data_IF_162529843239
#
_entry.id   IF_162529843239
#
_cell.length_a   1.000
_cell.length_b   1.000
_cell.length_c   1.000
_cell.angle_alpha   90.00
_cell.angle_beta   90.00
_cell.angle_gamma   90.00
#
_symmetry.space_group_name_H-M   'P 1'
#
loop_
_entity.id
_entity.type
_entity.pdbx_description
1 polymer ?
#
# COMPACT_ATOMS: atom_id res chain seq x y z
N UNK A 1 -23.17 17.99 -15.66
CA UNK A 1 -24.07 17.16 -15.47
C UNK A 1 -24.07 17.44 -13.69
N UNK A 2 -24.93 16.56 -13.08
CA UNK A 2 -24.23 16.38 -11.56
C UNK A 2 -23.95 14.98 -11.50
N UNK A 3 -22.90 14.83 -10.62
CA UNK A 3 -22.53 13.69 -10.45
C UNK A 3 -23.65 12.74 -9.67
N UNK A 4 -23.88 11.59 -10.73
CA UNK A 4 -24.76 10.48 -10.28
C UNK A 4 -24.18 9.54 -9.10
N UNK A 5 -24.41 9.11 -8.27
CA UNK A 5 -23.78 8.16 -6.88
C UNK A 5 -23.38 7.33 -7.79
N UNK A 6 -22.40 6.28 -8.49
CA UNK A 6 -22.10 5.44 -8.06
C UNK A 6 -22.06 3.92 -7.29
N UNK A 7 -23.44 3.23 -7.57
CA UNK A 7 -23.38 2.13 -6.31
C UNK A 7 -22.61 0.87 -6.62
N UNK A 8 -21.79 0.75 -7.49
CA UNK A 8 -20.87 -0.37 -8.00
C UNK A 8 -19.75 0.21 -7.52
N UNK A 9 -19.83 0.11 -6.02
CA UNK A 9 -18.23 0.85 -5.59
C UNK A 9 -16.75 0.01 -5.52
N UNK A 10 -15.29 0.47 -5.86
CA UNK A 10 -14.65 -0.01 -5.60
C UNK A 10 -13.69 0.61 -4.45
N UNK A 11 -13.12 0.04 -4.18
CA UNK A 11 -12.73 0.10 -2.45
C UNK A 11 -10.65 -0.30 -2.85
N UNK A 12 -10.36 1.29 -2.76
CA UNK A 12 -8.18 1.28 -2.90
C UNK A 12 -8.46 1.64 -1.40
N UNK A 13 -7.13 0.66 -1.18
CA UNK A 13 -6.39 0.56 0.12
C UNK A 13 -5.29 1.27 0.01
N UNK A 14 -4.91 2.27 0.40
CA UNK A 14 -3.56 3.10 0.58
C UNK A 14 -3.00 2.62 1.66
N UNK A 15 -1.47 1.76 1.91
CA UNK A 15 -1.80 0.69 2.60
C UNK A 15 -0.28 1.65 2.87
N UNK A 16 0.58 2.20 2.84
CA UNK A 16 1.31 3.18 3.54
C UNK A 16 1.46 4.77 3.52
N UNK A 17 1.57 5.29 2.28
CA UNK A 17 1.83 6.45 1.46
C UNK A 17 3.28 6.87 1.92
N UNK A 18 4.01 8.35 1.22
CA UNK A 18 4.92 8.97 1.83
C UNK A 18 4.98 9.80 2.57
N UNK A 19 3.55 10.48 3.47
CA UNK A 19 3.95 11.33 4.37
C UNK A 19 4.60 10.72 5.50
N UNK A 20 4.71 11.87 6.10
CA UNK A 20 5.47 12.06 7.45
C UNK A 20 4.95 11.45 8.89
N UNK A 21 4.30 10.08 8.88
CA UNK A 21 3.43 9.61 9.15
C UNK A 21 3.78 8.27 9.76
N UNK A 22 5.25 7.88 9.34
CA UNK A 22 5.76 6.17 9.47
C UNK A 22 5.85 6.22 10.93
N UNK A 23 5.63 7.69 12.04
CA UNK A 23 6.20 7.20 13.45
C UNK A 23 5.32 8.03 14.36
N UNK A 24 4.13 7.67 13.43
CA UNK A 24 2.48 7.97 14.17
C UNK A 24 1.76 6.52 14.73
N UNK A 25 2.58 5.30 14.11
CA UNK A 25 1.92 4.51 14.43
C UNK A 25 2.83 2.88 14.17
N UNK A 26 2.89 2.02 15.17
CA UNK A 26 3.66 0.95 15.08
C UNK A 26 3.44 0.44 13.59
N UNK A 27 1.97 0.42 13.09
CA UNK A 27 1.21 -0.40 12.18
C UNK A 27 1.36 0.31 10.87
N UNK A 28 2.21 1.27 10.91
CA UNK A 28 2.35 1.64 9.77
C UNK A 28 3.64 0.88 8.84
N UNK A 29 3.23 0.22 7.72
CA UNK A 29 4.33 -0.90 7.21
C UNK A 29 5.76 0.07 6.42
N UNK A 30 6.49 -0.51 6.54
CA UNK A 30 7.70 0.23 6.02
C UNK A 30 8.52 -0.93 4.73
N UNK A 31 8.79 -2.29 5.05
CA UNK A 31 9.80 -2.92 4.42
C UNK A 31 8.82 -3.10 3.34
N UNK A 32 9.40 -3.66 2.32
CA UNK A 32 8.69 -4.66 0.55
C UNK A 32 7.82 -5.94 1.79
N UNK A 33 8.21 -6.65 2.72
CA UNK A 33 7.45 -7.60 2.76
C UNK A 33 6.30 -6.81 3.54
N UNK A 34 6.21 -6.31 4.95
CA UNK A 34 4.75 -5.44 5.72
C UNK A 34 4.53 -4.83 4.48
N UNK A 35 4.81 -3.85 3.91
CA UNK A 35 3.66 -3.28 2.47
C UNK A 35 2.70 -4.39 1.79
N UNK A 36 3.57 -5.36 0.80
CA UNK A 36 3.20 -6.50 0.48
C UNK A 36 2.04 -7.39 1.50
N UNK A 37 2.25 -7.56 2.65
CA UNK A 37 1.65 -8.23 3.24
C UNK A 37 0.26 -7.46 3.63
N UNK A 38 0.31 -6.09 3.67
CA UNK A 38 -0.62 -5.44 4.24
C UNK A 38 -1.66 -5.68 3.07
N UNK A 39 -0.90 -5.18 1.62
CA UNK A 39 -1.48 -4.99 0.50
C UNK A 39 -2.53 -7.06 0.34
N UNK A 40 -1.79 -7.57 0.98
CA UNK A 40 -2.61 -8.94 0.14
C UNK A 40 -4.05 -8.95 1.55
N UNK A 41 -3.52 -8.37 2.49
CA UNK A 41 -4.43 -8.50 3.50
C UNK A 41 -5.91 -7.39 3.33
N UNK A 42 -5.66 -6.10 2.55
CA UNK A 42 -6.44 -5.31 2.21
C UNK A 42 -7.26 -5.76 1.32
N UNK A 43 -6.64 -6.94 0.35
CA UNK A 43 -7.22 -7.46 -1.42
C UNK A 43 -8.16 -8.53 -0.33
N UNK A 44 -7.78 -9.20 0.30
CA UNK A 44 -8.47 -10.74 1.30
C UNK A 44 -10.14 -9.93 1.93
N UNK A 45 -9.40 -8.67 2.38
CA UNK A 45 -10.76 -7.72 2.95
C UNK A 45 -11.62 -7.55 2.47
N UNK A 46 -11.49 -7.44 0.78
CA UNK A 46 -12.55 -6.89 -0.13
C UNK A 46 -11.85 -5.52 -1.07
N UNK A 47 -10.61 -5.08 -0.93
CA UNK A 47 -10.16 -3.74 -1.74
C UNK A 47 -9.65 -4.13 -3.02
N UNK A 48 -10.74 -3.49 -4.02
CA UNK A 48 -10.35 -4.22 -5.25
C UNK A 48 -8.93 -3.35 -5.57
N UNK A 49 -8.36 -2.18 -5.18
CA UNK A 49 -6.79 -1.85 -5.47
C UNK A 49 -6.07 -1.70 -4.42
N UNK A 50 -5.05 -2.06 -4.39
CA UNK A 50 -3.96 -1.61 -3.61
C UNK A 50 -3.06 -0.33 -4.00
N UNK A 51 -2.90 0.90 -3.25
CA UNK A 51 -2.19 1.76 -3.49
C UNK A 51 -0.87 1.70 -2.73
N UNK A 52 0.27 1.58 -3.49
CA UNK A 52 1.20 1.07 -3.03
C UNK A 52 2.46 2.18 -2.78
N UNK A 53 3.07 2.54 -1.86
CA UNK A 53 4.59 3.54 -1.67
C UNK A 53 5.67 2.37 -1.16
N UNK A 54 6.55 2.83 -1.95
CA UNK A 54 7.73 1.86 -0.88
C UNK A 54 8.49 3.40 -0.40
N UNK A 55 9.35 2.63 1.11
CA UNK A 55 9.92 3.12 2.42
C UNK A 55 11.64 2.99 2.02
N UNK A 56 12.16 3.22 2.94
CA UNK A 56 13.38 3.07 3.59
C UNK A 56 12.91 2.03 4.83
N UNK A 57 13.83 0.65 4.59
CA UNK A 57 13.02 -0.80 5.77
C UNK A 57 13.68 0.31 6.84
N UNK A 58 14.69 0.73 7.31
CA UNK A 58 15.17 1.01 8.33
C UNK A 58 14.86 2.77 8.75
N UNK A 59 14.76 3.51 7.91
CA UNK A 59 14.65 4.79 8.93
C UNK A 59 12.67 5.29 8.62
N UNK A 60 11.86 4.60 7.40
CA UNK A 60 11.15 4.76 7.19
C UNK A 60 11.01 6.03 5.79
N UNK A 61 11.91 6.37 5.71
CA UNK A 61 11.73 8.08 4.69
C UNK A 61 10.96 7.29 3.59
N UNK A 62 10.01 8.03 2.80
CA UNK A 62 9.61 7.55 1.89
C UNK A 62 10.69 7.33 0.43
N UNK A 63 10.71 6.80 -0.28
CA UNK A 63 11.44 5.84 -1.16
C UNK A 63 11.23 6.10 -2.79
N UNK A 64 12.04 5.86 -3.78
CA UNK A 64 11.45 5.57 -4.89
C UNK A 64 12.01 4.64 -5.73
N UNK A 65 12.87 3.52 -4.43
CA UNK A 65 13.82 2.59 -5.54
C UNK A 65 12.78 1.72 -6.19
N UNK A 66 13.23 1.54 -7.58
CA UNK A 66 12.12 0.55 -8.45
C UNK A 66 12.66 -1.23 -7.95
N UNK A 67 13.68 -1.37 -7.20
CA UNK A 67 14.34 -2.65 -6.77
C UNK A 67 13.11 -3.19 -5.58
N UNK A 68 12.85 -2.10 -4.71
CA UNK A 68 11.73 -2.59 -3.60
C UNK A 68 10.03 -2.06 -4.56
N UNK A 69 10.01 -1.72 -5.35
CA UNK A 69 8.83 -0.99 -5.81
C UNK A 69 7.93 -3.14 -6.88
N UNK A 70 9.57 -3.43 -7.34
CA UNK A 70 9.65 -4.64 -7.89
C UNK A 70 9.16 -6.04 -6.91
N UNK A 71 10.13 -5.60 -6.08
CA UNK A 71 9.67 -6.66 -4.83
C UNK A 71 8.49 -6.79 -4.33
N UNK A 72 7.70 -5.38 -3.61
CA UNK A 72 6.56 -5.43 -3.20
C UNK A 72 5.80 -5.88 -4.49
N UNK A 73 5.66 -5.39 -5.46
CA UNK A 73 4.95 -6.32 -6.88
C UNK A 73 4.97 -7.39 -6.81
N UNK A 74 5.79 -8.22 -7.07
CA UNK A 74 6.08 -9.27 -7.16
C UNK A 74 5.59 -10.15 -6.03
N UNK A 75 5.79 -10.08 -4.54
CA UNK A 75 5.05 -10.73 -3.50
C UNK A 75 3.98 -10.87 -3.18
N UNK A 76 3.21 -9.67 -4.01
CA UNK A 76 1.52 -9.23 -3.96
C UNK A 76 1.14 -10.61 -4.97
N UNK A 77 1.40 -10.40 -6.23
CA UNK A 77 1.44 -11.30 -7.67
C UNK A 77 1.23 -12.61 -6.96
N UNK A 78 1.99 -13.40 -6.36
CA UNK A 78 2.44 -14.48 -5.95
C UNK A 78 1.90 -15.15 -4.95
N UNK A 79 0.67 -14.40 -4.23
CA UNK A 79 0.27 -14.51 -2.98
C UNK A 79 -1.11 -14.66 -3.25
#
# INVERSE_FOLDING_TARGET
MPLEMNREVFITCAVTGSGATQDKSPHVPRSPKQISESAILAARSGAAVVHCHVRDPETGAPSRDLVMFREVTDRIRDA
#
